data_IF_066928634655
#
_entry.id   IF_066928634655
#
_cell.length_a   1.000
_cell.length_b   1.000
_cell.length_c   1.000
_cell.angle_alpha   90.00
_cell.angle_beta   90.00
_cell.angle_gamma   90.00
#
_symmetry.space_group_name_H-M   'P 1'
#
loop_
_entity.id
_entity.type
_entity.pdbx_description
1 polymer ?
#
# COMPACT_ATOMS: atom_id res chain seq x y z
N UNK A 1 -12.21 24.18 33.72
CA UNK A 1 -13.26 23.60 32.05
C UNK A 1 -13.92 22.80 32.56
N UNK A 2 -15.91 23.06 32.62
CA UNK A 2 -16.47 22.14 32.94
C UNK A 2 -16.14 20.98 31.50
N UNK A 3 -16.05 19.73 32.27
CA UNK A 3 -16.12 18.44 30.63
C UNK A 3 -17.12 18.83 29.70
N UNK A 4 -16.51 18.99 28.32
CA UNK A 4 -17.77 19.20 27.05
C UNK A 4 -18.38 17.82 27.65
N UNK A 5 -19.72 17.93 27.37
CA UNK A 5 -20.50 16.93 27.18
C UNK A 5 -20.51 16.35 25.92
N UNK A 6 -20.45 14.94 25.41
CA UNK A 6 -20.19 14.43 24.67
C UNK A 6 -21.20 14.85 23.46
N UNK A 7 -21.21 15.20 22.16
CA UNK A 7 -22.11 15.23 21.19
C UNK A 7 -23.34 14.51 21.27
N UNK A 8 -24.32 15.02 20.81
CA UNK A 8 -25.64 14.22 20.81
C UNK A 8 -25.61 13.22 19.32
N UNK A 9 -25.65 12.05 19.21
CA UNK A 9 -25.72 10.82 17.94
C UNK A 9 -27.49 10.99 17.26
N UNK A 10 -27.48 10.61 15.89
CA UNK A 10 -28.81 10.68 15.64
C UNK A 10 -28.29 9.64 14.37
N UNK A 11 -29.42 8.70 13.66
CA UNK A 11 -28.67 7.72 12.99
C UNK A 11 -30.20 7.85 12.02
N UNK A 12 -29.80 8.10 11.20
CA UNK A 12 -30.73 7.75 9.48
C UNK A 12 -30.47 6.64 8.84
N UNK A 13 -31.60 5.66 8.52
CA UNK A 13 -31.50 4.31 7.98
C UNK A 13 -30.46 3.58 9.16
N UNK A 14 -31.73 2.32 9.27
CA UNK A 14 -31.16 1.19 10.33
C UNK A 14 -30.76 0.12 9.69
N UNK A 15 -30.52 -0.10 8.69
CA UNK A 15 -29.78 -0.94 6.94
C UNK A 15 -28.96 -1.53 8.11
N UNK A 16 -28.26 -2.87 7.59
CA UNK A 16 -26.64 -3.45 8.03
C UNK A 16 -25.53 -2.49 8.64
N UNK A 17 -25.47 -1.37 7.88
CA UNK A 17 -24.82 -0.60 8.31
C UNK A 17 -25.24 0.99 9.89
N UNK A 18 -26.01 1.42 9.02
CA UNK A 18 -26.82 2.52 10.47
C UNK A 18 -27.56 1.93 11.44
N UNK A 19 -28.31 0.59 11.31
CA UNK A 19 -28.60 -0.36 12.59
C UNK A 19 -27.45 -0.90 13.23
N UNK A 20 -26.33 -0.92 12.86
CA UNK A 20 -25.09 -1.58 13.71
C UNK A 20 -24.24 -0.48 14.32
N UNK A 21 -24.37 0.88 13.57
CA UNK A 21 -23.89 1.76 13.85
C UNK A 21 -24.57 2.51 15.30
N UNK A 22 -26.29 2.30 15.46
CA UNK A 22 -26.88 2.45 16.34
C UNK A 22 -26.45 1.33 17.40
N UNK A 23 -26.85 0.53 16.91
CA UNK A 23 -26.00 -1.09 18.48
C UNK A 23 -24.88 -0.23 19.05
N UNK A 24 -23.72 0.08 18.31
CA UNK A 24 -22.36 0.38 18.54
C UNK A 24 -22.23 1.87 19.72
N UNK A 25 -23.27 2.36 19.12
CA UNK A 25 -23.66 3.59 19.79
C UNK A 25 -23.87 3.47 21.16
N UNK A 26 -25.33 2.71 21.38
CA UNK A 26 -25.70 2.23 22.77
C UNK A 26 -25.31 1.78 23.58
N UNK A 27 -24.28 0.66 22.74
CA UNK A 27 -23.28 0.01 23.89
C UNK A 27 -22.00 0.84 24.42
N UNK A 28 -22.16 2.26 23.35
CA UNK A 28 -20.68 2.67 24.17
C UNK A 28 -21.37 4.01 24.99
N UNK A 29 -22.35 3.89 25.40
CA UNK A 29 -23.34 4.53 26.31
C UNK A 29 -23.97 6.14 25.78
N UNK A 30 -23.95 6.31 23.95
CA UNK A 30 -24.04 7.69 23.52
C UNK A 30 -25.71 7.23 22.80
N UNK A 31 -26.67 6.60 23.38
CA UNK A 31 -27.82 6.19 22.92
C UNK A 31 -28.17 7.09 21.39
N UNK A 32 -28.53 6.87 20.54
CA UNK A 32 -28.79 7.86 19.21
C UNK A 32 -30.02 8.08 19.08
N UNK A 33 -30.75 9.24 19.02
CA UNK A 33 -31.87 9.05 17.99
C UNK A 33 -32.03 8.66 16.81
N UNK A 34 -33.03 7.73 16.71
CA UNK A 34 -32.93 6.85 15.15
C UNK A 34 -34.34 6.89 14.34
N UNK A 35 -33.85 7.12 12.80
CA UNK A 35 -35.53 7.15 11.84
C UNK A 35 -34.77 6.34 10.95
N UNK A 36 -35.86 5.13 10.79
CA UNK A 36 -36.03 4.50 9.50
C UNK A 36 -37.34 4.76 8.82
N UNK A 37 -37.20 4.28 7.69
CA UNK A 37 -38.56 4.20 6.83
C UNK A 37 -39.69 3.34 7.09
N UNK A 38 -39.03 2.13 8.01
CA UNK A 38 -39.84 1.31 8.45
C UNK A 38 -39.84 1.30 9.81
N UNK A 39 -41.38 1.51 10.31
CA UNK A 39 -41.10 1.65 11.69
C UNK A 39 -40.82 0.71 12.77
N UNK A 40 -40.84 -0.59 12.43
CA UNK A 40 -40.15 -1.88 12.90
C UNK A 40 -38.85 -1.82 12.89
N UNK A 41 -37.99 -1.29 12.02
CA UNK A 41 -36.62 -1.66 11.61
C UNK A 41 -35.54 -1.44 12.79
N UNK A 42 -35.92 -0.52 14.46
CA UNK A 42 -35.36 -0.94 15.70
C UNK A 42 -35.64 -2.60 16.68
N UNK A 43 -36.79 -2.98 16.16
CA UNK A 43 -37.25 -3.95 16.90
C UNK A 43 -36.11 -5.13 17.37
N UNK A 44 -35.45 -5.39 16.43
CA UNK A 44 -34.35 -6.27 16.47
C UNK A 44 -33.04 -6.14 16.65
N UNK A 45 -32.61 -4.58 16.93
CA UNK A 45 -31.69 -3.75 17.52
C UNK A 45 -31.31 -3.80 18.78
N UNK A 46 -30.69 -4.44 19.74
CA UNK A 46 -30.29 -4.28 21.22
C UNK A 46 -30.12 -3.02 21.16
N UNK A 47 -31.02 -2.51 22.23
CA UNK A 47 -30.92 -0.88 23.14
C UNK A 47 -30.84 0.10 21.69
N UNK A 48 -31.22 -0.04 20.65
CA UNK A 48 -31.67 1.06 19.97
C UNK A 48 -33.34 1.42 20.48
N UNK A 49 -33.51 2.76 20.25
CA UNK A 49 -34.56 3.18 20.87
C UNK A 49 -35.59 3.31 19.65
N UNK A 50 -37.20 3.75 19.79
CA UNK A 50 -38.42 3.49 18.99
C UNK A 50 -37.60 4.69 18.01
N UNK A 51 -38.22 3.78 17.08
CA UNK A 51 -38.18 5.08 15.71
C UNK A 51 -39.11 6.47 15.60
N UNK A 52 -38.01 7.32 15.57
CA UNK A 52 -38.61 8.63 15.13
C UNK A 52 -39.49 9.04 13.92
N UNK A 53 -40.47 9.87 13.76
CA UNK A 53 -41.31 10.27 12.76
C UNK A 53 -40.65 11.06 11.17
N UNK A 54 -39.75 11.49 12.04
CA UNK A 54 -38.78 11.66 10.58
C UNK A 54 -37.78 11.98 10.68
N UNK A 55 -36.43 12.69 9.40
CA UNK A 55 -35.18 13.02 10.01
C UNK A 55 -35.05 14.36 10.16
N UNK A 56 -36.08 14.85 10.39
CA UNK A 56 -36.25 16.12 11.05
C UNK A 56 -35.98 16.34 12.49
N UNK A 57 -37.00 14.89 12.80
CA UNK A 57 -36.98 14.95 14.54
C UNK A 57 -35.75 14.75 15.36
N UNK A 58 -34.91 13.42 14.14
CA UNK A 58 -33.80 12.85 14.73
C UNK A 58 -32.64 13.89 14.11
N UNK A 59 -32.64 15.88 13.93
CA UNK A 59 -31.73 16.32 13.40
C UNK A 59 -32.49 17.31 15.19
N UNK A 60 -33.36 17.67 15.16
CA UNK A 60 -33.64 18.14 16.66
C UNK A 60 -33.26 17.68 17.67
N UNK A 61 -33.36 16.01 17.99
CA UNK A 61 -32.60 15.73 19.04
C UNK A 61 -31.15 15.09 19.29
N UNK A 62 -30.45 15.87 17.96
CA UNK A 62 -28.75 15.29 17.88
C UNK A 62 -27.86 16.40 17.45
N UNK A 63 -26.70 16.18 17.78
CA UNK A 63 -25.62 17.28 17.19
C UNK A 63 -25.01 16.92 15.66
N UNK A 64 -24.38 15.26 15.64
CA UNK A 64 -24.29 15.14 14.96
C UNK A 64 -24.94 13.76 14.32
N UNK A 65 -25.57 13.84 13.03
CA UNK A 65 -26.60 12.65 12.61
C UNK A 65 -25.78 12.08 11.65
N UNK A 66 -25.88 10.50 11.65
CA UNK A 66 -25.26 9.47 10.65
C UNK A 66 -26.35 9.12 9.24
N UNK A 67 -25.83 9.87 8.09
CA UNK A 67 -27.06 9.27 6.91
C UNK A 67 -26.19 7.96 6.41
N UNK A 68 -27.08 6.46 7.15
CA UNK A 68 -26.50 5.42 6.35
C UNK A 68 -28.05 4.84 5.32
N UNK A 69 -28.15 5.30 4.28
CA UNK A 69 -29.52 4.74 3.02
C UNK A 69 -28.69 4.55 2.05
N UNK A 70 -29.48 3.74 1.30
CA UNK A 70 -28.94 3.14 -0.24
C UNK A 70 -28.80 3.64 -1.37
N UNK A 71 -29.08 5.07 -1.82
CA UNK A 71 -28.44 5.54 -2.88
C UNK A 71 -28.69 7.09 -2.64
N UNK A 72 -28.51 7.54 -3.62
CA UNK A 72 -28.25 9.47 -3.21
C UNK A 72 -29.71 9.95 -3.91
N UNK A 73 -30.75 9.43 -4.22
CA UNK A 73 -32.40 9.86 -3.68
C UNK A 73 -32.82 9.75 -2.88
N UNK A 74 -32.31 8.33 -1.60
CA UNK A 74 -32.72 8.55 -0.04
C UNK A 74 -31.66 9.54 0.56
N UNK A 75 -30.74 9.58 0.20
CA UNK A 75 -29.55 11.06 0.81
C UNK A 75 -30.22 12.18 0.59
N UNK A 76 -30.53 12.62 -0.23
CA UNK A 76 -31.35 13.67 -0.77
C UNK A 76 -32.54 14.34 -0.25
N UNK A 77 -33.29 13.38 0.00
CA UNK A 77 -35.07 12.94 0.12
C UNK A 77 -34.64 13.05 2.32
N UNK A 78 -33.25 12.34 2.72
CA UNK A 78 -33.13 12.56 4.10
C UNK A 78 -32.48 13.70 4.34
N UNK A 79 -31.48 14.46 3.85
CA UNK A 79 -31.07 15.15 4.47
C UNK A 79 -31.91 16.96 3.89
N UNK A 80 -32.20 16.83 2.70
CA UNK A 80 -32.87 18.17 2.14
C UNK A 80 -34.18 18.60 1.37
N UNK A 81 -34.55 16.52 2.45
CA UNK A 81 -36.51 16.64 1.81
C UNK A 81 -37.06 17.79 2.63
N UNK A 82 -38.22 17.73 2.46
CA UNK A 82 -39.49 19.25 3.58
C UNK A 82 -39.27 17.94 4.79
N UNK A 83 -39.41 17.30 5.34
CA UNK A 83 -38.91 16.68 6.59
C UNK A 83 -37.62 16.09 6.95
N UNK A 84 -36.80 16.64 5.95
CA UNK A 84 -35.24 16.00 5.84
C UNK A 84 -34.40 16.56 7.43
N UNK A 85 -32.91 16.12 7.15
CA UNK A 85 -32.09 16.54 8.36
C UNK A 85 -31.98 18.38 8.43
N UNK A 86 -32.46 19.08 7.64
CA UNK A 86 -31.60 20.59 7.67
C UNK A 86 -33.01 21.47 7.55
N UNK A 87 -34.53 20.60 7.59
CA UNK A 87 -35.39 21.68 7.69
C UNK A 87 -35.21 21.63 9.71
N UNK A 88 -34.79 20.93 10.55
CA UNK A 88 -34.55 21.43 11.89
C UNK A 88 -33.39 20.69 12.46
N UNK A 89 -32.01 20.75 11.35
CA UNK A 89 -30.88 20.92 12.40
C UNK A 89 -30.63 22.48 12.60
N UNK A 90 -29.77 22.13 13.77
CA UNK A 90 -29.27 23.69 14.57
C UNK A 90 -28.26 24.06 13.58
N UNK A 91 -27.36 25.14 13.58
CA UNK A 91 -26.39 25.56 13.13
C UNK A 91 -25.10 24.85 13.76
N UNK A 92 -24.03 24.76 13.38
CA UNK A 92 -23.17 23.92 13.95
C UNK A 92 -23.43 22.41 14.48
N UNK A 93 -24.40 21.95 13.97
CA UNK A 93 -24.51 20.64 14.07
C UNK A 93 -23.89 19.69 12.88
N UNK A 94 -23.68 18.90 13.05
CA UNK A 94 -23.06 17.41 11.50
C UNK A 94 -23.75 16.71 11.30
N UNK A 95 -23.70 16.62 9.58
CA UNK A 95 -24.17 15.35 8.92
C UNK A 95 -23.00 14.86 8.49
N UNK A 96 -23.09 13.20 9.14
CA UNK A 96 -21.79 12.06 8.25
C UNK A 96 -22.91 11.33 7.12
N UNK A 97 -22.42 11.68 6.18
CA UNK A 97 -22.88 10.29 5.14
C UNK A 97 -22.09 9.52 4.49
N UNK A 98 -22.74 8.35 5.65
CA UNK A 98 -22.18 7.19 5.08
C UNK A 98 -22.77 6.55 3.95
N UNK A 99 -23.76 6.77 3.60
CA UNK A 99 -24.05 5.91 2.70
C UNK A 99 -23.00 6.10 0.81
N UNK A 100 -22.22 5.46 0.17
CA UNK A 100 -21.46 5.48 -1.21
C UNK A 100 -22.45 6.26 -2.07
N UNK A 101 -21.88 7.43 -2.20
CA UNK A 101 -22.47 7.92 -3.49
C UNK A 101 -21.43 8.55 -4.27
N UNK A 102 -21.71 9.42 -5.78
CA UNK A 102 -21.35 9.43 -6.46
C UNK A 102 -20.91 11.56 -5.96
N UNK A 103 -19.95 11.39 -6.25
CA UNK A 103 -18.65 13.19 -6.02
C UNK A 103 -19.69 14.43 -5.99
N UNK A 104 -20.43 14.56 -7.04
CA UNK A 104 -21.62 15.28 -7.39
C UNK A 104 -22.51 15.90 -6.55
N UNK A 105 -23.31 14.24 -5.72
CA UNK A 105 -23.84 14.36 -4.89
C UNK A 105 -23.58 15.14 -3.84
N UNK A 106 -22.05 14.28 -3.02
CA UNK A 106 -21.38 14.83 -2.13
C UNK A 106 -21.23 16.26 -2.27
N UNK A 107 -20.42 16.80 -3.35
CA UNK A 107 -20.94 18.31 -3.38
C UNK A 107 -21.93 19.08 -3.22
N UNK A 108 -23.19 18.72 -3.89
CA UNK A 108 -24.07 19.12 -3.54
C UNK A 108 -25.12 18.76 -2.28
N UNK A 109 -24.30 17.80 -1.51
CA UNK A 109 -25.08 18.00 0.08
C UNK A 109 -24.29 18.92 0.58
N UNK A 110 -22.96 18.95 0.64
CA UNK A 110 -22.01 20.09 1.48
C UNK A 110 -22.36 21.17 1.07
N UNK A 111 -22.81 21.54 -0.21
CA UNK A 111 -23.49 23.01 -0.30
C UNK A 111 -24.61 23.11 0.32
N UNK A 112 -25.25 22.16 0.53
CA UNK A 112 -26.75 22.75 1.25
C UNK A 112 -26.80 22.81 2.58
N UNK A 113 -25.57 22.03 3.05
CA UNK A 113 -25.65 21.74 4.78
C UNK A 113 -25.03 23.28 5.28
N UNK A 114 -23.74 23.93 4.09
CA UNK A 114 -23.62 24.78 4.17
C UNK A 114 -24.11 26.40 4.59
N UNK A 115 -25.18 26.21 3.61
CA UNK A 115 -26.42 27.48 3.41
C UNK A 115 -27.18 27.29 4.86
N UNK A 116 -26.72 26.33 5.57
CA UNK A 116 -27.58 26.65 6.92
C UNK A 116 -27.07 26.39 8.24
N UNK A 117 -25.26 26.96 7.89
CA UNK A 117 -24.50 26.42 8.84
C UNK A 117 -24.24 25.37 9.45
N UNK A 118 -24.81 24.14 8.50
CA UNK A 118 -24.46 22.74 8.99
C UNK A 118 -22.94 22.01 8.89
N UNK A 119 -22.03 21.29 9.40
CA UNK A 119 -20.67 20.75 8.62
C UNK A 119 -21.53 19.62 8.29
N UNK A 120 -20.59 19.05 7.32
CA UNK A 120 -20.79 17.72 6.38
C UNK A 120 -19.48 16.96 6.00
N UNK A 121 -19.62 16.01 6.08
CA UNK A 121 -18.53 14.85 6.13
C UNK A 121 -19.34 14.00 4.99
N UNK A 122 -18.47 13.77 4.14
CA UNK A 122 -18.59 12.08 3.54
C UNK A 122 -17.57 11.13 4.10
N UNK A 123 -17.78 10.33 4.55
CA UNK A 123 -17.68 9.16 5.50
C UNK A 123 -17.49 8.04 4.67
N UNK A 124 -16.97 7.34 3.76
CA UNK A 124 -17.31 6.00 3.35
C UNK A 124 -16.68 4.59 4.83
N UNK A 125 -17.40 4.00 4.80
CA UNK A 125 -17.05 2.67 5.84
C UNK A 125 -16.59 1.50 5.08
N UNK A 126 -16.12 0.40 5.86
CA UNK A 126 -15.66 -0.59 6.00
C UNK A 126 -15.06 -1.27 7.25
N UNK A 127 -15.22 -2.73 7.23
CA UNK A 127 -15.97 -3.43 6.39
C UNK A 127 -17.40 -3.77 7.34
N UNK A 128 -18.72 -3.37 6.11
CA UNK A 128 -19.55 -3.16 6.81
C UNK A 128 -20.51 -4.17 7.28
N UNK A 129 -20.39 -5.40 7.26
CA UNK A 129 -20.41 -6.56 7.96
C UNK A 129 -20.41 -6.42 9.88
N UNK A 130 -19.40 -5.76 9.95
CA UNK A 130 -18.62 -5.56 11.61
C UNK A 130 -19.11 -4.17 12.03
N UNK A 131 -20.10 -3.05 11.70
CA UNK A 131 -21.16 -2.14 12.06
C UNK A 131 -21.07 -2.08 13.62
N UNK A 132 -22.21 -3.46 13.89
CA UNK A 132 -22.33 -3.48 15.34
C UNK A 132 -21.23 -3.88 16.08
N UNK A 133 -20.52 -4.65 15.93
CA UNK A 133 -19.27 -4.98 17.11
C UNK A 133 -18.00 -3.58 16.74
N UNK A 134 -18.18 -2.50 16.15
CA UNK A 134 -17.15 -1.72 16.63
C UNK A 134 -16.15 -2.15 15.96
N UNK A 135 -16.38 -2.50 14.70
CA UNK A 135 -15.47 -3.06 13.72
C UNK A 135 -15.09 -1.92 12.60
N UNK A 136 -15.69 -1.10 12.38
CA UNK A 136 -15.85 -0.37 11.03
C UNK A 136 -14.49 0.88 10.92
N UNK A 137 -13.98 0.68 9.99
CA UNK A 137 -13.13 2.18 9.43
C UNK A 137 -14.07 3.25 8.91
N UNK A 138 -13.69 4.32 9.32
CA UNK A 138 -14.29 5.59 8.82
C UNK A 138 -13.47 5.92 7.74
N UNK A 139 -13.76 6.49 6.67
CA UNK A 139 -13.15 7.30 5.85
C UNK A 139 -13.39 8.37 5.00
N UNK A 140 -12.94 9.23 6.19
CA UNK A 140 -13.58 10.53 6.18
C UNK A 140 -13.05 11.71 5.41
N UNK A 141 -13.87 12.38 4.70
CA UNK A 141 -13.68 13.43 4.07
C UNK A 141 -14.30 14.57 4.84
N UNK A 142 -13.99 15.84 4.45
CA UNK A 142 -14.33 17.05 5.31
C UNK A 142 -13.33 18.55 5.78
N UNK A 143 -14.45 19.39 6.51
CA UNK A 143 -12.99 20.45 7.08
C UNK A 143 -12.48 19.78 8.37
N UNK A 144 -11.41 19.65 9.18
CA UNK A 144 -10.61 19.03 10.28
C UNK A 144 -11.46 19.19 11.40
N UNK A 145 -12.04 20.90 11.14
CA UNK A 145 -12.38 21.07 12.46
C UNK A 145 -13.70 20.57 12.67
N UNK A 146 -14.57 20.03 11.83
CA UNK A 146 -16.04 19.27 11.76
C UNK A 146 -15.84 18.05 11.96
N UNK A 147 -14.20 17.53 11.50
CA UNK A 147 -14.35 16.32 11.90
C UNK A 147 -13.41 15.87 13.30
N UNK A 148 -12.98 17.16 14.04
CA UNK A 148 -12.56 16.61 15.30
C UNK A 148 -13.90 17.14 16.45
N UNK A 149 -14.48 17.85 15.83
CA UNK A 149 -16.41 18.30 16.84
C UNK A 149 -17.01 16.97 16.85
N UNK A 150 -16.98 16.16 15.41
CA UNK A 150 -17.66 14.64 15.54
C UNK A 150 -16.81 14.02 16.09
N UNK A 151 -15.90 13.98 16.18
CA UNK A 151 -14.29 12.53 16.76
C UNK A 151 -15.08 11.56 17.66
N UNK A 152 -16.00 12.24 18.80
CA UNK A 152 -16.22 11.61 19.70
C UNK A 152 -17.56 10.76 19.39
N UNK A 153 -18.51 11.41 18.17
CA UNK A 153 -19.66 10.06 18.31
C UNK A 153 -19.01 9.00 16.98
N UNK A 154 -18.30 9.78 16.41
CA UNK A 154 -17.46 9.10 15.34
C UNK A 154 -16.92 7.77 16.13
N UNK A 155 -16.04 8.15 17.44
CA UNK A 155 -15.05 6.53 17.90
C UNK A 155 -16.18 6.28 18.92
N UNK A 156 -17.32 6.18 19.04
CA UNK A 156 -18.66 5.29 19.42
C UNK A 156 -18.58 3.86 18.40
N UNK A 157 -18.57 3.70 17.42
CA UNK A 157 -18.66 3.23 16.36
C UNK A 157 -17.61 2.52 15.60
N UNK A 158 -16.91 3.39 15.11
CA UNK A 158 -15.57 3.01 14.33
C UNK A 158 -14.37 2.83 15.24
N UNK A 159 -13.97 1.79 14.76
CA UNK A 159 -12.53 1.20 15.16
C UNK A 159 -11.51 1.99 15.23
N UNK A 160 -11.48 2.77 13.88
CA UNK A 160 -10.21 3.80 13.34
C UNK A 160 -11.09 4.65 12.38
N UNK A 161 -11.00 6.09 12.58
CA UNK A 161 -11.55 6.77 11.63
C UNK A 161 -9.91 7.70 11.42
N UNK A 162 -9.90 7.80 9.94
CA UNK A 162 -9.21 8.60 8.73
C UNK A 162 -9.60 10.03 8.25
N UNK A 163 -8.73 10.65 7.99
CA UNK A 163 -9.17 11.96 7.85
C UNK A 163 -8.24 11.55 6.58
N UNK A 164 -9.06 11.79 5.51
CA UNK A 164 -8.55 11.53 3.98
C UNK A 164 -8.54 12.84 3.40
N UNK A 165 -8.62 14.12 3.91
CA UNK A 165 -8.83 15.34 2.90
C UNK A 165 -10.18 16.21 3.19
N UNK A 166 -10.10 17.38 2.41
CA UNK A 166 -11.29 18.20 2.46
C UNK A 166 -12.82 16.90 1.72
N UNK A 167 -13.84 17.79 1.68
CA UNK A 167 -15.65 17.09 1.57
C UNK A 167 -14.45 16.57 0.06
N UNK A 168 -14.84 15.75 -0.02
CA UNK A 168 -15.11 14.59 -0.98
C UNK A 168 -14.18 13.46 -1.14
N UNK A 169 -13.12 13.39 0.07
CA UNK A 169 -11.93 12.83 -0.52
C UNK A 169 -12.29 11.44 0.52
N UNK A 170 -13.20 11.43 1.17
CA UNK A 170 -13.62 10.08 2.09
C UNK A 170 -14.55 9.20 1.53
N UNK A 171 -15.20 9.77 0.32
CA UNK A 171 -15.86 9.05 -0.64
C UNK A 171 -15.28 8.73 -2.07
N UNK A 172 -13.94 9.53 -2.33
CA UNK A 172 -13.14 9.57 -3.15
C UNK A 172 -12.38 8.13 -3.01
N UNK A 173 -11.47 8.07 -1.73
CA UNK A 173 -10.91 7.06 -1.09
C UNK A 173 -11.98 5.69 -1.10
N UNK A 174 -12.93 5.41 -0.64
CA UNK A 174 -13.75 4.76 -0.19
C UNK A 174 -14.14 4.09 -1.46
N UNK A 175 -14.45 5.20 -2.79
CA UNK A 175 -14.62 4.51 -4.28
C UNK A 175 -13.68 3.56 -4.83
N UNK A 176 -12.52 4.30 -4.37
CA UNK A 176 -10.75 3.80 -5.06
C UNK A 176 -10.18 2.62 -4.04
N UNK A 177 -11.00 2.81 -3.10
CA UNK A 177 -11.17 0.97 -2.17
C UNK A 177 -11.71 -0.31 -2.98
N UNK A 178 -12.79 0.18 -3.35
CA UNK A 178 -14.34 -0.73 -3.46
C UNK A 178 -13.41 -1.15 -4.99
N UNK A 179 -12.98 -0.15 -5.60
CA UNK A 179 -12.50 -0.55 -7.33
C UNK A 179 -11.07 -1.98 -6.68
N UNK A 180 -10.18 -1.39 -5.78
CA UNK A 180 -8.94 -2.33 -5.62
C UNK A 180 -10.03 -4.40 -4.86
N UNK A 181 -11.39 -4.02 -4.45
CA UNK A 181 -11.47 -4.93 -3.63
C UNK A 181 -12.51 -5.84 -4.39
N UNK A 182 -13.48 -5.16 -5.76
CA UNK A 182 -14.11 -6.04 -6.87
C UNK A 182 -13.20 -6.38 -7.96
N UNK A 183 -12.24 -5.40 -8.37
CA UNK A 183 -11.46 -5.71 -9.21
C UNK A 183 -10.59 -7.15 -8.76
N UNK A 184 -10.26 -7.22 -7.53
CA UNK A 184 -9.58 -8.85 -6.96
C UNK A 184 -10.31 -9.42 -7.30
N UNK A 185 -11.71 -9.77 -6.88
CA UNK A 185 -12.96 -10.86 -6.90
C UNK A 185 -12.61 -10.68 -8.56
N UNK A 186 -12.79 -10.30 -9.74
CA UNK A 186 -13.13 -10.54 -11.15
C UNK A 186 -11.57 -11.13 -11.05
N UNK A 187 -10.63 -10.97 -10.88
CA UNK A 187 -9.18 -11.77 -11.25
C UNK A 187 -9.25 -12.58 -10.62
N UNK A 188 -9.71 -13.36 -9.05
CA UNK A 188 -9.49 -14.19 -8.88
C UNK A 188 -10.13 -15.45 -9.23
N UNK A 189 -11.74 -14.40 -9.81
CA UNK A 189 -12.59 -15.62 -10.47
C UNK A 189 -11.78 -15.95 -12.07
N UNK A 190 -11.06 -15.16 -12.56
CA UNK A 190 -10.27 -15.38 -13.88
C UNK A 190 -9.70 -16.50 -13.56
N UNK A 191 -8.84 -16.25 -12.37
CA UNK A 191 -7.53 -17.49 -12.43
C UNK A 191 -8.11 -19.14 -11.94
N UNK A 192 -9.36 -18.68 -11.14
CA UNK A 192 -9.52 -20.31 -10.89
C UNK A 192 -10.58 -20.64 -11.77
N UNK A 193 -11.09 -19.68 -12.79
CA UNK A 193 -11.43 -20.51 -14.01
C UNK A 193 -10.74 -21.38 -15.14
N UNK A 194 -9.44 -20.69 -15.02
CA UNK A 194 -8.34 -21.07 -15.47
C UNK A 194 -7.53 -21.93 -15.19
N UNK A 195 -7.28 -22.50 -13.65
CA UNK A 195 -7.38 -23.27 -12.83
C UNK A 195 -8.20 -24.55 -12.91
N UNK A 196 -9.13 -24.20 -13.04
CA UNK A 196 -10.42 -25.48 -13.16
C UNK A 196 -10.56 -26.11 -14.60
N UNK A 197 -9.96 -25.20 -15.78
CA UNK A 197 -10.22 -25.41 -17.22
C UNK A 197 -8.46 -26.54 -17.40
N UNK A 198 -7.90 -26.21 -16.62
CA UNK A 198 -6.32 -26.88 -16.88
C UNK A 198 -6.68 -28.40 -15.76
N UNK A 199 -7.64 -28.52 -15.03
CA UNK A 199 -7.96 -29.64 -13.92
C UNK A 199 -7.59 -29.44 -12.61
N UNK A 200 -6.98 -28.45 -12.02
CA UNK A 200 -6.40 -27.80 -11.08
C UNK A 200 -7.78 -27.60 -10.01
N UNK A 201 -7.56 -27.85 -8.74
CA UNK A 201 -8.81 -27.87 -8.05
C UNK A 201 -8.92 -25.95 -7.19
N UNK A 202 -9.59 -25.18 -7.44
CA UNK A 202 -9.29 -23.91 -7.17
C UNK A 202 -9.15 -23.66 -5.13
N UNK A 203 -9.34 -24.60 -4.77
CA UNK A 203 -8.70 -24.69 -3.25
C UNK A 203 -7.32 -24.70 -3.52
N UNK A 204 -6.40 -25.92 -4.25
CA UNK A 204 -5.24 -25.71 -4.08
C UNK A 204 -4.58 -24.44 -4.78
N UNK A 205 -5.39 -23.91 -5.65
CA UNK A 205 -5.12 -22.52 -5.89
C UNK A 205 -5.24 -21.54 -5.01
N UNK A 206 -6.05 -21.78 -3.68
CA UNK A 206 -6.20 -20.40 -3.19
C UNK A 206 -5.17 -21.16 -1.91
N UNK A 207 -4.79 -22.11 -1.40
CA UNK A 207 -3.21 -22.99 -0.72
C UNK A 207 -2.34 -22.26 -0.81
N UNK A 208 -1.99 -22.51 -2.62
CA UNK A 208 -0.60 -21.84 -2.97
C UNK A 208 -0.38 -20.33 -3.13
N UNK A 209 -1.47 -19.71 -3.07
CA UNK A 209 -1.39 -18.26 -3.01
C UNK A 209 -1.71 -17.55 -1.18
N UNK A 210 -2.00 -18.65 -0.55
CA UNK A 210 -2.10 -17.99 1.22
C UNK A 210 -0.76 -18.25 1.18
N UNK A 211 -0.01 -19.77 0.66
CA UNK A 211 0.98 -19.90 1.52
C UNK A 211 2.54 -18.86 0.78
N UNK A 212 2.16 -18.31 -0.65
CA UNK A 212 3.08 -17.35 -0.52
C UNK A 212 2.60 -15.26 -0.52
N UNK A 213 1.77 -15.47 0.42
CA UNK A 213 1.10 -14.15 0.48
C UNK A 213 -0.10 -14.64 1.71
N UNK A 214 0.88 -14.50 3.04
CA UNK A 214 -0.45 -15.19 4.38
C UNK A 214 -0.71 -14.04 4.84
N UNK A 215 -0.19 -12.80 4.81
CA UNK A 215 -0.96 -11.19 4.65
C UNK A 215 -1.52 -10.77 3.76
N UNK A 216 -1.91 -11.11 2.71
CA UNK A 216 -2.57 -10.28 1.58
C UNK A 216 -1.80 -9.13 1.01
N UNK A 217 -0.87 -9.10 1.13
CA UNK A 217 0.26 -7.78 0.75
C UNK A 217 0.27 -7.49 -0.74
N UNK A 218 0.32 -8.37 -1.10
CA UNK A 218 0.81 -8.23 -2.92
C UNK A 218 -0.26 -7.34 -3.55
N UNK A 219 -1.22 -7.28 -2.98
CA UNK A 219 -2.53 -6.08 -3.28
C UNK A 219 -2.55 -4.80 -3.25
N UNK A 220 -1.57 -4.18 -1.84
CA UNK A 220 -1.01 -3.03 -1.61
C UNK A 220 0.27 -2.50 -2.23
N UNK A 221 1.35 -4.03 -2.54
CA UNK A 221 2.67 -3.95 -2.97
C UNK A 221 3.40 -2.72 -3.65
N UNK A 222 2.43 -2.71 -5.16
CA UNK A 222 2.63 -1.53 -5.83
C UNK A 222 2.57 0.11 -5.40
N UNK A 223 1.74 0.03 -4.20
CA UNK A 223 1.48 1.10 -3.49
C UNK A 223 2.35 1.47 -2.42
N UNK A 224 3.05 0.81 -1.90
CA UNK A 224 3.90 0.47 -0.82
C UNK A 224 5.70 1.04 -1.24
N UNK A 225 5.33 0.05 -2.55
CA UNK A 225 6.91 0.55 -3.30
C UNK A 225 6.72 2.02 -3.84
N UNK A 226 5.88 3.04 -3.79
CA UNK A 226 5.62 4.31 -4.24
C UNK A 226 6.93 5.42 -3.49
N UNK A 227 7.74 6.19 -4.56
CA UNK A 227 8.47 7.03 -3.46
C UNK A 227 7.69 8.13 -2.86
N UNK A 228 8.58 8.98 -2.43
CA UNK A 228 8.45 10.28 -2.08
C UNK A 228 7.08 11.52 -3.24
N UNK A 229 7.35 11.41 -4.08
CA UNK A 229 6.94 11.87 -5.44
C UNK A 229 5.58 11.11 -5.92
N UNK A 230 5.34 9.83 -5.16
CA UNK A 230 3.92 9.18 -5.35
C UNK A 230 4.41 8.37 -6.28
N UNK A 231 5.40 8.15 -7.17
CA UNK A 231 5.67 7.09 -8.23
C UNK A 231 6.15 6.17 -7.81
N UNK A 232 5.73 4.53 -8.79
CA UNK A 232 6.76 3.52 -8.47
C UNK A 232 8.13 4.20 -9.37
N UNK A 233 9.05 3.76 -8.61
CA UNK A 233 10.66 3.71 -8.95
C UNK A 233 10.93 3.16 -10.48
N UNK A 234 11.47 3.90 -11.40
CA UNK A 234 11.37 3.22 -12.68
C UNK A 234 12.12 1.85 -12.67
N UNK A 235 13.20 1.54 -12.15
CA UNK A 235 13.93 0.66 -11.73
C UNK A 235 13.28 -0.72 -11.85
N UNK A 236 12.16 -0.94 -10.56
CA UNK A 236 10.77 -1.42 -9.99
C UNK A 236 10.45 -1.75 -11.33
N UNK A 237 9.80 -1.30 -12.04
CA UNK A 237 9.24 -1.40 -13.30
C UNK A 237 9.57 -1.87 -14.66
N UNK A 238 10.95 -1.57 -14.71
CA UNK A 238 11.95 -2.13 -15.44
C UNK A 238 12.07 -3.74 -15.20
N UNK A 239 12.66 -4.48 -13.90
CA UNK A 239 12.50 -5.25 -13.88
C UNK A 239 11.29 -6.22 -13.82
N UNK A 240 10.04 -5.82 -13.32
CA UNK A 240 8.97 -6.36 -13.19
C UNK A 240 8.15 -6.50 -14.94
N UNK A 241 8.50 -5.85 -15.43
CA UNK A 241 7.86 -5.22 -17.13
C UNK A 241 7.77 -6.92 -17.50
N UNK A 242 8.86 -7.76 -17.97
CA UNK A 242 9.46 -8.41 -18.52
C UNK A 242 8.91 -9.93 -17.69
N UNK A 243 9.13 -10.09 -16.70
CA UNK A 243 8.23 -11.02 -15.73
C UNK A 243 6.48 -11.24 -15.97
N UNK A 244 6.10 -10.35 -15.43
CA UNK A 244 4.65 -9.72 -15.89
C UNK A 244 4.29 -10.18 -17.16
N UNK A 245 4.94 -9.48 -18.49
CA UNK A 245 4.84 -9.73 -19.73
C UNK A 245 4.71 -11.72 -19.93
N UNK A 246 6.04 -12.10 -19.58
CA UNK A 246 6.47 -13.72 -19.89
C UNK A 246 5.30 -14.72 -19.56
N UNK A 247 4.88 -14.18 -18.07
CA UNK A 247 3.81 -14.98 -17.46
C UNK A 247 2.40 -14.67 -17.74
N UNK A 248 2.15 -13.66 -18.06
CA UNK A 248 0.48 -13.35 -18.54
C UNK A 248 0.65 -13.71 -19.88
N UNK A 249 1.62 -13.66 -20.93
CA UNK A 249 1.45 -14.74 -21.94
C UNK A 249 1.54 -15.76 -22.74
N UNK A 250 1.63 -16.30 -21.43
CA UNK A 250 1.16 -18.03 -20.80
C UNK A 250 0.23 -18.34 -20.43
N UNK A 251 -0.24 -17.35 -19.84
CA UNK A 251 -1.79 -17.63 -19.04
C UNK A 251 -2.49 -16.91 -20.55
N UNK A 252 -2.43 -16.25 -21.28
CA UNK A 252 -3.39 -16.16 -22.58
C UNK A 252 -2.71 -17.15 -23.70
N UNK A 253 -1.80 -18.18 -23.49
CA UNK A 253 -2.32 -19.08 -24.65
C UNK A 253 -2.54 -20.49 -24.04
N UNK A 254 -2.55 -20.62 -22.30
CA UNK A 254 -3.27 -21.37 -21.68
C UNK A 254 -4.51 -21.14 -21.86
N UNK A 255 -5.50 -20.21 -21.66
CA UNK A 255 -6.51 -19.83 -22.16
C UNK A 255 -7.21 -20.11 -23.67
N UNK A 256 -6.40 -20.08 -24.37
CA UNK A 256 -6.66 -20.15 -25.53
C UNK A 256 -7.11 -21.87 -25.68
N UNK A 257 -6.13 -22.47 -25.24
CA UNK A 257 -6.03 -23.76 -25.61
C UNK A 257 -7.23 -24.43 -24.84
N UNK A 258 -7.66 -23.92 -23.35
CA UNK A 258 -8.72 -24.46 -23.01
C UNK A 258 -9.53 -23.90 -22.93
N UNK A 259 -10.22 -22.55 -23.94
CA UNK A 259 -11.26 -21.88 -24.44
C UNK A 259 -11.98 -21.39 -23.00
N UNK A 260 -10.97 -20.91 -22.50
CA UNK A 260 -11.37 -19.67 -21.23
C UNK A 260 -11.37 -17.84 -21.23
N UNK A 261 -11.98 -17.62 -21.00
CA UNK A 261 -12.28 -16.10 -21.26
C UNK A 261 -11.67 -15.31 -20.20
N UNK A 262 -10.10 -15.04 -20.27
CA UNK A 262 -9.92 -14.04 -19.65
C UNK A 262 -9.52 -12.69 -19.63
N UNK A 263 -10.75 -12.38 -19.89
CA UNK A 263 -10.28 -10.25 -20.21
C UNK A 263 -9.13 -9.39 -19.38
N UNK A 264 -9.74 -9.83 -17.76
CA UNK A 264 -8.78 -8.91 -17.21
C UNK A 264 -7.18 -9.29 -17.30
N UNK A 265 -6.61 -10.55 -17.55
CA UNK A 265 -5.52 -11.22 -17.96
C UNK A 265 -4.82 -9.92 -19.55
N UNK A 266 -6.33 -10.03 -20.11
CA UNK A 266 -5.36 -9.41 -21.59
C UNK A 266 -5.28 -7.89 -21.43
N UNK A 267 -6.07 -7.24 -20.26
CA UNK A 267 -5.59 -5.89 -19.98
C UNK A 267 -4.86 -5.54 -19.37
N UNK A 268 -4.60 -6.40 -18.48
CA UNK A 268 -3.10 -6.92 -17.60
C UNK A 268 -1.68 -6.66 -18.52
N UNK A 269 -1.79 -7.46 -19.29
CA UNK A 269 -1.01 -7.72 -20.43
C UNK A 269 -0.72 -6.66 -21.07
N UNK A 270 -1.23 -5.98 -22.15
CA UNK A 270 -1.39 -4.73 -22.80
C UNK A 270 -1.14 -3.44 -22.04
N UNK A 271 -1.84 -3.32 -20.96
CA UNK A 271 -1.41 -2.06 -19.84
C UNK A 271 -0.66 -2.47 -19.04
N UNK A 272 0.51 -3.58 -19.16
CA UNK A 272 1.85 -4.14 -18.20
C UNK A 272 2.50 -2.48 -17.88
N UNK A 273 2.85 -1.87 -19.36
CA UNK A 273 4.17 -0.87 -19.46
C UNK A 273 3.00 0.33 -17.96
N UNK A 274 2.13 0.42 -18.62
CA UNK A 274 1.23 1.22 -18.14
C UNK A 274 0.65 1.39 -16.33
N UNK A 275 0.76 0.29 -16.14
CA UNK A 275 0.56 -0.67 -14.76
C UNK A 275 2.08 -0.11 -14.03
N UNK A 276 2.85 -0.09 -14.47
CA UNK A 276 4.20 -0.22 -13.99
C UNK A 276 4.72 1.22 -14.15
N UNK A 277 3.73 2.41 -14.53
CA UNK A 277 4.11 3.59 -14.85
C UNK A 277 5.49 3.53 -15.38
N UNK A 278 6.52 2.77 -16.56
CA UNK A 278 6.74 2.72 -17.87
C UNK A 278 6.17 2.98 -18.62
N UNK A 279 7.22 4.12 -19.70
CA UNK A 279 6.76 5.00 -20.70
C UNK A 279 6.37 4.11 -21.80
N UNK A 280 5.72 4.18 -22.32
CA UNK A 280 4.66 3.47 -23.43
C UNK A 280 5.31 3.53 -24.54
N UNK A 281 6.03 2.36 -25.21
CA UNK A 281 6.44 2.26 -26.32
C UNK A 281 5.47 2.88 -27.77
N UNK A 282 4.88 3.42 -27.98
CA UNK A 282 3.98 4.13 -28.10
C UNK A 282 3.97 6.18 -28.22
N UNK A 283 5.23 6.73 -28.41
CA UNK A 283 5.43 7.94 -28.78
C UNK A 283 6.90 8.30 -29.84
N UNK A 284 6.70 8.25 -30.71
CA UNK A 284 7.62 9.14 -31.87
C UNK A 284 7.80 10.28 -31.96
N UNK A 285 8.07 10.89 -30.58
CA UNK A 285 7.80 12.27 -29.95
C UNK A 285 8.53 13.02 -29.05
N UNK A 286 8.83 11.85 -27.91
CA UNK A 286 9.23 12.23 -26.48
C UNK A 286 10.43 11.89 -26.09
N UNK A 287 11.70 11.40 -26.49
CA UNK A 287 12.78 11.03 -25.99
C UNK A 287 13.00 12.89 -25.46
N UNK A 288 12.51 13.12 -24.48
CA UNK A 288 13.45 14.02 -23.38
C UNK A 288 14.22 13.21 -22.97
N UNK A 289 15.17 13.29 -23.57
CA UNK A 289 16.57 12.81 -22.77
C UNK A 289 17.04 13.75 -21.90
N UNK A 290 17.08 13.29 -20.70
CA UNK A 290 17.79 13.55 -19.32
C UNK A 290 19.09 13.77 -19.62
N UNK A 291 19.60 15.23 -20.46
CA UNK A 291 20.78 14.90 -21.26
C UNK A 291 21.81 14.56 -19.60
N UNK A 292 22.75 13.83 -19.56
CA UNK A 292 23.81 13.55 -19.23
C UNK A 292 24.67 15.19 -18.81
N UNK A 293 24.30 15.27 -17.31
CA UNK A 293 25.40 16.77 -17.15
C UNK A 293 26.93 16.76 -17.77
N UNK A 294 27.05 17.83 -18.50
CA UNK A 294 28.08 18.01 -19.71
C UNK A 294 29.60 18.41 -18.78
N UNK A 295 29.74 17.74 -17.45
CA UNK A 295 30.35 18.28 -16.29
C UNK A 295 31.68 17.00 -16.22
N UNK A 296 30.98 15.89 -16.76
CA UNK A 296 32.45 14.47 -16.33
C UNK A 296 31.64 13.40 -17.77
N UNK A 297 33.13 13.65 -18.50
CA UNK A 297 33.17 12.59 -19.65
C UNK A 297 32.64 12.74 -20.64
N UNK A 298 33.18 13.26 -21.87
CA UNK A 298 33.00 12.85 -23.34
C UNK A 298 33.75 11.72 -23.50
N UNK A 299 33.21 10.85 -24.11
CA UNK A 299 33.56 9.96 -24.75
C UNK A 299 34.30 8.68 -24.55
N UNK A 300 33.30 7.72 -24.12
CA UNK A 300 34.11 6.32 -23.73
C UNK A 300 33.12 5.26 -24.56
N UNK A 301 34.02 4.52 -24.81
CA UNK A 301 33.74 3.06 -25.85
C UNK A 301 32.98 2.69 -24.53
N UNK A 302 31.55 1.83 -24.99
CA UNK A 302 31.05 1.19 -24.67
C UNK A 302 31.92 -0.15 -23.88
N UNK A 303 32.85 -0.37 -24.44
CA UNK A 303 34.37 -1.36 -24.00
C UNK A 303 34.94 -0.82 -22.52
N UNK A 304 34.84 0.48 -22.31
CA UNK A 304 35.37 0.94 -20.83
C UNK A 304 34.57 0.88 -19.57
N UNK A 305 32.84 1.01 -20.12
CA UNK A 305 32.56 0.85 -18.54
C UNK A 305 31.92 -0.69 -18.47
N UNK A 306 32.18 -1.58 -19.13
CA UNK A 306 32.86 -3.12 -18.59
C UNK A 306 34.25 -3.08 -18.00
N UNK A 307 35.06 -2.58 -18.48
CA UNK A 307 36.55 -2.84 -18.10
C UNK A 307 36.68 -2.37 -16.89
N UNK A 308 36.06 -1.06 -16.63
CA UNK A 308 35.64 -0.13 -15.53
C UNK A 308 34.92 -1.15 -14.20
N UNK A 309 33.68 -1.71 -14.68
CA UNK A 309 33.18 -2.58 -14.05
C UNK A 309 34.40 -3.93 -13.32
N UNK A 310 34.88 -4.19 -14.27
CA UNK A 310 35.58 -5.76 -14.33
C UNK A 310 36.78 -5.12 -12.41
N UNK A 311 37.63 -3.79 -13.03
CA UNK A 311 38.41 -3.25 -12.33
C UNK A 311 37.70 -2.93 -10.84
N UNK A 312 36.54 -2.51 -10.91
CA UNK A 312 36.03 -1.92 -9.39
C UNK A 312 35.26 -3.49 -8.80
N UNK A 313 35.22 -4.87 -9.70
CA UNK A 313 35.17 -5.97 -8.83
C UNK A 313 35.93 -6.32 -8.13
N UNK A 314 37.16 -5.94 -8.94
CA UNK A 314 38.62 -6.81 -7.93
C UNK A 314 38.78 -5.33 -6.96
N UNK A 315 38.28 -4.13 -7.07
CA UNK A 315 37.82 -3.34 -5.90
C UNK A 315 36.72 -3.87 -4.60
N UNK A 316 35.76 -4.50 -5.02
CA UNK A 316 35.05 -4.69 -4.18
C UNK A 316 35.31 -6.10 -3.69
N UNK A 317 36.10 -6.84 -4.06
CA UNK A 317 35.88 -8.43 -3.82
C UNK A 317 37.28 -8.90 -3.50
N UNK A 318 38.10 -7.98 -4.12
CA UNK A 318 39.82 -8.04 -3.73
C UNK A 318 40.64 -8.28 -5.09
N UNK A 319 41.87 -8.34 -5.03
CA UNK A 319 42.39 -8.34 -6.31
C UNK A 319 42.29 -9.86 -6.88
N UNK A 320 42.26 -10.31 -8.32
CA UNK A 320 41.81 -11.45 -8.86
C UNK A 320 40.37 -11.90 -8.94
N UNK A 321 39.27 -11.12 -8.69
CA UNK A 321 38.57 -11.73 -8.74
C UNK A 321 37.57 -11.44 -10.36
N UNK A 322 38.42 -10.98 -10.65
CA UNK A 322 37.42 -10.11 -12.54
C UNK A 322 38.52 -11.11 -13.34
N UNK A 323 38.99 -12.23 -12.43
CA UNK A 323 39.65 -13.33 -13.30
C UNK A 323 38.60 -14.42 -14.19
N UNK A 324 37.97 -14.63 -12.89
CA UNK A 324 36.49 -15.27 -13.53
C UNK A 324 35.65 -14.84 -14.14
N UNK A 325 35.85 -13.69 -14.74
CA UNK A 325 34.29 -12.79 -15.36
C UNK A 325 35.14 -12.83 -17.00
N UNK A 326 34.61 -13.11 -18.37
CA UNK A 326 34.74 -12.87 -19.11
C UNK A 326 35.31 -11.32 -19.62
N UNK A 327 35.84 -10.89 -20.53
CA UNK A 327 36.91 -9.62 -20.37
C UNK A 327 36.05 -8.89 -21.61
N UNK A 328 34.99 -8.75 -22.01
CA UNK A 328 34.04 -8.25 -22.66
C UNK A 328 32.64 -9.13 -22.73
N UNK A 329 31.99 -8.02 -22.80
CA UNK A 329 30.21 -8.39 -23.22
C UNK A 329 30.04 -9.77 -24.06
N UNK A 330 29.12 -10.36 -23.21
CA UNK A 330 29.10 -11.71 -23.92
C UNK A 330 27.24 -12.04 -24.44
N UNK A 331 26.73 -10.83 -24.61
CA UNK A 331 25.40 -11.14 -24.38
C UNK A 331 24.42 -12.08 -23.76
N UNK A 332 24.83 -12.14 -22.23
CA UNK A 332 24.19 -12.77 -21.19
C UNK A 332 23.58 -11.14 -20.70
N UNK A 333 22.44 -11.00 -20.68
CA UNK A 333 22.03 -9.89 -20.10
C UNK A 333 22.46 -9.48 -18.84
N UNK A 334 22.34 -10.61 -17.77
CA UNK A 334 22.95 -10.83 -16.35
C UNK A 334 24.43 -10.52 -16.42
N UNK A 335 24.70 -11.15 -16.59
CA UNK A 335 26.33 -10.98 -16.42
C UNK A 335 26.92 -9.49 -17.22
N UNK A 336 26.48 -8.91 -18.28
CA UNK A 336 26.38 -7.80 -18.52
C UNK A 336 26.04 -6.79 -18.09
N UNK A 337 24.93 -6.76 -17.67
CA UNK A 337 24.79 -5.99 -16.80
C UNK A 337 25.17 -5.61 -14.98
N UNK A 338 25.67 -6.93 -14.52
CA UNK A 338 26.18 -7.05 -13.50
C UNK A 338 27.39 -6.17 -13.45
N UNK A 339 28.59 -6.41 -14.81
CA UNK A 339 29.77 -5.67 -14.80
C UNK A 339 29.90 -4.23 -15.36
N UNK A 340 28.68 -4.28 -16.28
CA UNK A 340 28.60 -2.67 -17.03
C UNK A 340 27.57 -1.95 -15.77
N UNK A 341 26.68 -1.94 -15.48
CA UNK A 341 25.57 -1.66 -14.50
C UNK A 341 25.60 -1.64 -13.67
N UNK A 342 26.02 -2.58 -12.90
CA UNK A 342 26.26 -2.55 -11.30
C UNK A 342 27.38 -2.22 -10.69
N UNK A 343 28.58 -2.23 -11.59
CA UNK A 343 29.96 -2.41 -11.22
C UNK A 343 30.13 -1.00 -12.28
N UNK A 344 30.32 -1.30 -13.30
CA UNK A 344 30.66 -0.24 -13.83
C UNK A 344 29.88 1.29 -14.32
N UNK A 345 29.16 1.26 -13.47
CA UNK A 345 27.99 2.53 -13.34
C UNK A 345 27.48 3.22 -12.08
N UNK A 346 26.58 1.73 -10.97
CA UNK A 346 26.40 2.18 -10.21
C UNK A 346 27.24 2.20 -8.79
N UNK A 347 28.46 0.98 -8.34
CA UNK A 347 29.28 0.86 -8.00
C UNK A 347 30.46 2.11 -7.70
N UNK A 348 30.25 2.39 -9.02
CA UNK A 348 31.62 2.94 -9.57
C UNK A 348 31.09 4.68 -9.28
N UNK A 349 30.23 4.87 -8.85
CA UNK A 349 30.19 6.74 -8.52
C UNK A 349 30.82 7.06 -7.52
N UNK A 350 31.22 8.27 -7.08
CA UNK A 350 31.91 8.87 -6.62
C UNK A 350 31.42 9.45 -5.32
N UNK A 351 30.30 9.65 -5.23
CA UNK A 351 29.71 10.24 -4.15
C UNK A 351 29.36 9.30 -2.57
N UNK A 352 29.79 8.02 -3.01
CA UNK A 352 30.01 7.26 -1.76
C UNK A 352 31.36 6.16 -1.88
N UNK A 353 31.87 6.01 -1.11
CA UNK A 353 32.90 5.44 -0.79
C UNK A 353 32.67 3.31 -0.84
N UNK A 354 33.80 2.72 -1.41
CA UNK A 354 33.78 1.18 -1.31
C UNK A 354 32.84 1.15 0.49
N UNK A 355 33.76 1.35 1.30
CA UNK A 355 33.26 0.81 3.06
C UNK A 355 31.99 1.29 2.66
N UNK A 356 31.42 2.85 2.22
CA UNK A 356 30.01 3.02 2.51
C UNK A 356 28.89 2.14 1.94
N UNK A 357 29.31 2.08 0.29
CA UNK A 357 28.70 1.32 -0.31
C UNK A 357 28.12 0.11 0.73
N UNK A 358 29.70 -0.73 1.26
CA UNK A 358 29.63 -1.92 2.05
C UNK A 358 28.50 -2.12 3.02
N UNK A 359 28.94 -0.99 4.40
CA UNK A 359 28.42 -0.95 5.06
C UNK A 359 26.21 -0.88 4.75
N UNK A 360 26.26 -0.32 3.37
CA UNK A 360 24.78 0.09 3.14
C UNK A 360 24.56 -1.78 2.61
N UNK A 361 24.86 -1.95 2.34
CA UNK A 361 24.84 -3.45 1.87
C UNK A 361 24.67 -4.71 2.55
N UNK A 362 25.63 -4.32 3.62
CA UNK A 362 25.40 -5.61 5.31
C UNK A 362 24.43 -5.07 5.64
N UNK A 363 24.16 -3.97 6.10
CA UNK A 363 22.92 -3.48 5.99
C UNK A 363 21.57 -4.21 6.12
N UNK A 364 21.36 -3.95 4.89
CA UNK A 364 20.02 -4.17 3.83
C UNK A 364 19.94 -5.65 3.68
N UNK A 365 21.60 -6.59 3.46
CA UNK A 365 21.30 -8.01 3.57
C UNK A 365 21.24 -8.71 5.21
N UNK A 366 21.36 -7.37 5.90
CA UNK A 366 21.07 -8.16 7.51
C UNK A 366 19.13 -8.16 7.67
N UNK A 367 18.55 -6.91 7.04
CA UNK A 367 17.65 -6.96 7.54
C UNK A 367 16.82 -7.90 6.52
N UNK A 368 17.46 -8.59 5.37
CA UNK A 368 16.59 -9.55 4.47
C UNK A 368 17.23 -11.28 4.79
N UNK A 369 17.75 -11.45 6.18
CA UNK A 369 18.12 -12.34 6.33
C UNK A 369 19.25 -12.74 5.49
N UNK A 370 19.92 -12.58 4.21
CA UNK A 370 20.55 -13.11 3.53
C UNK A 370 21.82 -13.80 3.89
N UNK A 371 22.25 -14.44 4.91
CA UNK A 371 23.51 -14.91 5.32
C UNK A 371 24.77 -14.81 4.58
N UNK A 372 23.92 -15.93 3.12
CA UNK A 372 25.03 -16.11 2.29
C UNK A 372 25.18 -14.94 1.09
N UNK A 373 24.92 -13.69 1.71
CA UNK A 373 25.17 -12.61 0.64
C UNK A 373 26.30 -11.78 1.95
N UNK A 374 25.89 -12.19 3.37
CA UNK A 374 26.87 -11.21 4.24
C UNK A 374 28.16 -11.96 4.26
N UNK A 375 28.51 -13.14 4.24
CA UNK A 375 29.74 -13.59 4.20
C UNK A 375 30.65 -12.92 3.01
N UNK A 376 30.22 -13.13 1.56
CA UNK A 376 30.98 -12.51 0.59
C UNK A 376 31.24 -11.05 0.58
N UNK A 377 30.01 -10.78 1.13
CA UNK A 377 30.62 -8.97 1.51
C UNK A 377 31.73 -8.81 2.40
N UNK A 378 31.52 -9.66 3.19
CA UNK A 378 32.35 -9.67 4.85
C UNK A 378 33.88 -9.90 4.48
N UNK A 379 33.92 -10.97 3.22
CA UNK A 379 35.04 -11.55 2.76
C UNK A 379 35.94 -10.68 2.24
N UNK A 380 35.09 -9.56 1.30
CA UNK A 380 35.71 -8.44 0.71
C UNK A 380 35.89 -7.27 1.42
N UNK A 381 35.12 -7.47 2.40
CA UNK A 381 35.49 -6.25 3.74
C UNK A 381 36.95 -6.08 4.32
N UNK A 382 37.42 -7.37 4.77
CA UNK A 382 38.55 -7.74 5.34
C UNK A 382 39.86 -8.28 4.44
N UNK A 383 38.98 -8.32 2.81
CA UNK A 383 40.65 -8.06 2.33
C UNK A 383 40.59 -6.84 2.02
N UNK A 384 40.04 -6.32 1.68
CA UNK A 384 40.04 -4.46 1.19
C UNK A 384 40.59 -3.73 2.21
N UNK A 385 40.49 -4.56 3.81
CA UNK A 385 40.82 -3.04 5.17
C UNK A 385 39.71 -1.86 5.08
N UNK A 386 38.61 -2.30 4.77
CA UNK A 386 37.46 -1.76 5.02
C UNK A 386 37.29 -1.76 6.13
N UNK A 387 37.00 -2.83 7.08
CA UNK A 387 36.36 -3.05 8.51
C UNK A 387 37.33 -4.09 9.13
N UNK A 388 37.42 -4.13 9.91
CA UNK A 388 38.13 -5.00 11.19
C UNK A 388 37.40 -6.13 12.10
N UNK A 389 37.81 -7.13 12.41
CA UNK A 389 36.70 -7.94 12.65
C UNK A 389 36.03 -7.73 13.83
N UNK A 390 37.02 -6.24 14.71
CA UNK A 390 35.99 -6.14 16.02
C UNK A 390 34.94 -4.97 15.54
N UNK A 391 35.08 -4.27 14.40
CA UNK A 391 33.75 -3.47 13.70
C UNK A 391 32.59 -4.38 13.33
N UNK A 392 32.92 -5.80 12.44
CA UNK A 392 31.83 -6.38 12.19
C UNK A 392 30.81 -7.14 13.25
N UNK A 393 31.70 -7.04 14.37
CA UNK A 393 30.94 -7.75 15.99
C UNK A 393 29.90 -6.90 16.30
N UNK A 394 30.57 -5.62 16.35
CA UNK A 394 30.16 -4.41 16.76
C UNK A 394 28.44 -4.16 15.59
N UNK A 395 28.78 -4.02 14.87
CA UNK A 395 28.03 -4.09 13.61
C UNK A 395 26.58 -4.75 13.80
N UNK A 396 27.28 -6.29 14.17
CA UNK A 396 25.98 -7.61 13.86
C UNK A 396 25.37 -7.03 15.47
N UNK A 397 25.75 -6.73 16.66
CA UNK A 397 25.45 -6.17 17.84
C UNK A 397 24.13 -4.72 17.55
N UNK A 398 24.77 -4.23 16.73
CA UNK A 398 23.85 -2.83 16.50
C UNK A 398 22.39 -3.16 15.47
N UNK A 399 22.87 -4.09 15.05
CA UNK A 399 22.22 -4.48 13.69
C UNK A 399 20.92 -5.21 14.65
N UNK A 400 21.46 -6.20 15.60
CA UNK A 400 20.11 -6.69 16.63
C UNK A 400 18.73 -5.94 16.99
N UNK A 401 19.37 -5.05 17.25
CA UNK A 401 18.30 -3.63 17.85
C UNK A 401 17.43 -3.56 16.36
N UNK A 402 17.40 -3.44 15.43
CA UNK A 402 17.08 -2.96 14.08
C UNK A 402 16.11 -4.22 13.46
N UNK A 403 17.15 -5.47 13.07
CA UNK A 403 16.32 -6.33 12.39
C UNK A 403 16.10 -7.28 13.14
N UNK A 404 16.28 -7.77 14.20
CA UNK A 404 15.74 -8.85 15.60
C UNK A 404 17.08 -9.55 15.42
N UNK A 405 17.19 -10.49 16.63
CA UNK A 405 18.00 -11.54 17.54
C UNK A 405 17.88 -12.41 16.33
N UNK A 406 16.98 -13.22 15.52
CA UNK A 406 16.97 -14.15 14.62
C UNK A 406 18.28 -13.74 13.44
N UNK A 407 17.82 -12.88 12.54
CA UNK A 407 18.59 -11.90 11.41
C UNK A 407 19.90 -11.78 12.24
N UNK A 408 20.33 -10.77 12.84
CA UNK A 408 21.45 -10.51 13.55
C UNK A 408 22.65 -11.99 14.06
N UNK A 409 22.04 -12.91 14.41
CA UNK A 409 22.43 -13.96 14.46
C UNK A 409 22.90 -14.73 13.51
N UNK A 410 22.17 -14.63 12.57
CA UNK A 410 22.45 -15.16 10.63
C UNK A 410 24.02 -14.18 10.17
N UNK A 411 23.65 -12.76 10.66
CA UNK A 411 25.00 -12.19 10.25
C UNK A 411 25.90 -12.39 11.29
N UNK A 412 26.02 -12.19 12.21
CA UNK A 412 27.01 -12.95 13.23
C UNK A 412 27.70 -14.30 12.91
N UNK A 413 26.87 -14.99 12.24
CA UNK A 413 27.97 -16.59 12.24
C UNK A 413 28.46 -16.27 10.34
N UNK A 414 27.82 -15.17 9.64
CA UNK A 414 28.33 -14.88 8.31
C UNK A 414 29.53 -13.85 8.62
N UNK A 415 29.46 -13.41 9.34
CA UNK A 415 30.50 -12.37 9.86
C UNK A 415 31.71 -13.01 10.58
N UNK A 416 32.05 -14.13 11.40
CA UNK A 416 32.85 -15.36 12.11
C UNK A 416 33.62 -15.91 10.76
N UNK A 417 32.46 -16.74 10.30
CA UNK A 417 33.35 -17.77 9.19
C UNK A 417 33.64 -16.97 8.00
N UNK A 418 33.61 -15.26 7.83
CA UNK A 418 34.77 -14.93 7.11
C UNK A 418 36.10 -14.23 7.61
N UNK A 419 35.62 -14.11 8.78
CA UNK A 419 36.94 -13.82 9.88
C UNK A 419 37.90 -15.06 10.01
N UNK A 420 37.44 -16.20 10.27
CA UNK A 420 37.73 -17.08 10.20
C UNK A 420 38.55 -17.83 9.35
N UNK A 421 38.24 -17.95 7.92
CA UNK A 421 38.60 -18.02 6.06
C UNK A 421 39.69 -16.91 5.91
N UNK A 422 39.68 -15.85 6.53
CA UNK A 422 41.08 -14.89 6.58
C UNK A 422 42.03 -15.40 7.53
N UNK A 423 41.83 -15.56 9.19
CA UNK A 423 43.02 -16.26 9.69
C UNK A 423 43.48 -17.45 8.88
N UNK A 424 43.05 -18.40 8.84
CA UNK A 424 43.24 -19.79 7.98
C UNK A 424 43.85 -19.49 6.60
N UNK A 425 43.64 -17.89 5.84
CA UNK A 425 44.46 -18.30 4.59
C UNK A 425 45.90 -17.23 4.90
N UNK A 426 46.13 -16.76 6.53
CA UNK A 426 47.13 -16.18 6.96
C UNK A 426 48.46 -17.36 6.95
N UNK A 427 49.54 -16.72 6.00
CA UNK A 427 51.01 -17.47 6.61
C UNK A 427 51.03 -17.59 7.95
N UNK A 428 51.58 -18.80 8.58
CA UNK A 428 52.12 -18.83 9.83
C UNK A 428 53.03 -17.68 10.19
N UNK A 429 52.83 -17.10 11.68
CA UNK A 429 53.54 -16.10 11.90
C UNK A 429 54.85 -17.12 12.59
N UNK A 430 56.13 -16.57 12.27
CA UNK A 430 57.13 -16.86 12.60
C UNK A 430 57.76 -16.29 13.76
#
# INVERSE_FOLDING_TARGET
MTPKSTPRAGVVGLGMIGGGVAVSLTRSGQTPAVFDVRPDAADQLPGVPDVLASPAEVAAASDVMMIAVVNAAQARQAITGEDGILSAARPGSTVVLLSTVALPVVRELATACAEREVGFLDCGVTPGDKAAEHGMVAIVGGNAEVVESARPVLAGWAKRIVHCGPSGAGMATKIARNVVTYGTWRTVHEAAALASAAGVDPVRLAEVIEAADPDGRTLLQLLGMRGEDGKLPDAVGRQITPLMTKDLDAALTLSEDLGVTVPGVRVSRERAAETLEQPSAEEPGSARAVAPDPSTGAGEDPNSAYLRGLDLMDQVYGPGFSDAMPKQPVGDPFMDATVNYLFGEVWSRPALSVRDRRLLVLGATAALGRSDLIRIQTEGALINGELVPEQLREAALHLALYVGWGNATAVRNGFEEAIAAQNDAAPPQD
#
